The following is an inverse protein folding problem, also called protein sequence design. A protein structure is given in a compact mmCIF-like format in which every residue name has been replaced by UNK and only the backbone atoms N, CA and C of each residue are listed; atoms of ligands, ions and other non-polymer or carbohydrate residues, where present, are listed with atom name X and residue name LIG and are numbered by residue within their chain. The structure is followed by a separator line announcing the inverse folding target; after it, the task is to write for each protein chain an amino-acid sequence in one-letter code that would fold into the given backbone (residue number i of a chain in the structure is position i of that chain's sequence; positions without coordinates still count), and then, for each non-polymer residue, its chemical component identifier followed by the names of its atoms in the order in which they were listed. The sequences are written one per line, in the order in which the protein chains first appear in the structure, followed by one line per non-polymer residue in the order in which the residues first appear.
data_IF_175454217254
#
_entry.id   IF_175454217254
#
_cell.length_a   1.000
_cell.length_b   1.000
_cell.length_c   1.000
_cell.angle_alpha   90.00
_cell.angle_beta   90.00
_cell.angle_gamma   90.00
#
_symmetry.space_group_name_H-M   'P 1'
#
loop_
_entity.id
_entity.type
_entity.pdbx_description
1 polymer ?
#
# COMPACT_ATOMS: atom_id res chain seq x y z
N UNK A 1 12.61 -2.21 -6.51
CA UNK A 1 11.25 -2.18 -7.12
C UNK A 1 11.06 -0.93 -8.09
N UNK A 2 9.76 -1.33 -9.30
CA UNK A 2 9.37 -0.40 -9.85
C UNK A 2 7.92 -0.04 -9.58
N UNK A 3 7.47 1.28 -9.74
CA UNK A 3 6.05 1.71 -9.62
C UNK A 3 5.40 1.76 -10.94
N UNK A 4 4.10 1.21 -11.11
CA UNK A 4 3.32 2.66 -12.01
C UNK A 4 2.88 3.38 -11.15
N UNK A 5 3.19 4.84 -12.00
CA UNK A 5 2.39 5.41 -11.36
C UNK A 5 1.93 6.56 -12.45
N UNK A 6 0.51 7.17 -11.83
CA UNK A 6 -0.59 7.79 -12.59
C UNK A 6 0.40 9.03 -12.76
N UNK A 7 0.36 9.77 -14.09
CA UNK A 7 0.89 11.40 -14.23
C UNK A 7 0.04 12.26 -13.69
N UNK A 8 -1.43 11.97 -13.58
CA UNK A 8 -2.72 12.51 -13.32
C UNK A 8 -3.83 11.47 -12.59
N UNK A 9 -4.57 12.17 -12.38
CA UNK A 9 -6.03 11.62 -12.07
C UNK A 9 -6.26 10.84 -13.64
N UNK A 10 -7.00 9.71 -13.64
CA UNK A 10 -8.10 9.21 -14.64
C UNK A 10 -8.82 9.83 -14.71
N UNK A 11 -9.56 10.44 -16.14
CA UNK A 11 -10.33 11.07 -16.12
C UNK A 11 -11.44 9.80 -17.44
N UNK A 12 -12.65 10.50 -16.78
CA UNK A 12 -13.35 9.51 -17.83
C UNK A 12 -14.45 10.80 -18.59
N UNK A 13 -14.49 10.20 -19.62
CA UNK A 13 -14.67 10.97 -21.07
C UNK A 13 -16.30 10.60 -21.29
N UNK A 14 -17.39 11.65 -21.20
CA UNK A 14 -18.72 10.96 -21.87
C UNK A 14 -18.29 10.86 -23.34
N UNK A 15 -18.72 9.64 -24.10
CA UNK A 15 -18.78 9.46 -25.62
C UNK A 15 -19.97 8.43 -25.57
N UNK A 16 -20.29 9.02 -27.32
CA UNK A 16 -20.94 8.19 -27.76
C UNK A 16 -20.52 7.22 -29.25
N UNK A 17 -20.85 6.14 -28.75
CA UNK A 17 -21.49 5.09 -27.67
C UNK A 17 -21.73 4.86 -26.26
N UNK A 18 -20.42 4.85 -26.44
CA UNK A 18 -19.72 4.58 -24.93
C UNK A 18 -18.74 5.49 -24.17
N UNK A 19 -19.10 5.70 -23.02
CA UNK A 19 -17.94 6.35 -21.91
C UNK A 19 -16.11 5.65 -22.26
N UNK A 20 -15.31 6.89 -22.23
CA UNK A 20 -13.89 6.32 -22.52
C UNK A 20 -13.15 6.98 -20.83
N UNK A 21 -12.53 6.17 -20.41
CA UNK A 21 -11.09 6.55 -19.32
C UNK A 21 -9.54 6.62 -19.82
N UNK A 22 -9.59 7.90 -20.08
CA UNK A 22 -7.88 8.71 -19.86
C UNK A 22 -6.90 8.28 -19.09
N UNK A 23 -5.54 7.28 -19.23
CA UNK A 23 -5.23 7.32 -18.12
C UNK A 23 -3.27 8.21 -18.89
N UNK A 24 -2.94 8.48 -18.01
CA UNK A 24 -1.43 8.71 -18.19
C UNK A 24 -0.44 8.69 -17.17
N UNK A 25 0.24 7.20 -17.37
CA UNK A 25 1.25 6.53 -16.98
C UNK A 25 2.75 6.56 -17.27
N UNK A 26 3.53 6.47 -15.86
CA UNK A 26 4.62 5.86 -16.29
C UNK A 26 5.27 4.97 -15.41
N UNK A 27 6.73 4.04 -15.58
CA UNK A 27 6.89 3.23 -14.84
C UNK A 27 8.16 3.66 -14.56
N UNK A 28 8.58 3.68 -12.97
CA UNK A 28 9.53 4.40 -12.55
C UNK A 28 9.78 3.57 -11.56
N UNK A 29 11.46 3.87 -10.79
CA UNK A 29 11.62 3.62 -8.93
C UNK A 29 10.49 4.54 -8.35
N UNK A 30 10.41 3.90 -6.90
CA UNK A 30 9.93 5.32 -5.46
C UNK A 30 10.52 6.25 -6.28
N UNK A 31 11.81 6.75 -6.08
CA UNK A 31 12.93 8.17 -6.41
C UNK A 31 11.79 8.88 -7.47
N UNK A 32 11.47 8.04 -8.61
CA UNK A 32 11.57 8.36 -9.84
C UNK A 32 12.62 9.31 -11.23
N UNK A 33 13.58 8.66 -10.05
CA UNK A 33 15.06 8.76 -11.14
C UNK A 33 15.41 8.38 -12.24
N UNK A 34 15.03 7.11 -12.37
CA UNK A 34 15.35 5.88 -13.43
C UNK A 34 13.55 5.70 -13.45
N UNK A 35 13.22 5.51 -15.21
CA UNK A 35 12.20 5.22 -15.87
C UNK A 35 12.59 3.45 -16.47
N UNK A 36 11.52 2.15 -16.10
CA UNK A 36 11.64 1.31 -16.53
C UNK A 36 12.22 1.01 -17.75
N UNK A 37 13.31 0.53 -18.03
CA UNK A 37 14.02 0.03 -19.62
C UNK A 37 13.50 -1.59 -19.85
N UNK A 38 13.23 -2.12 -19.87
CA UNK A 38 12.94 -3.26 -19.82
C UNK A 38 13.27 -4.29 -21.23
N UNK A 39 14.34 -5.34 -21.47
CA UNK A 39 14.99 -5.79 -22.55
C UNK A 39 13.67 -5.92 -23.29
N UNK A 40 12.75 -6.66 -22.78
CA UNK A 40 11.69 -6.81 -24.36
C UNK A 40 10.25 -6.21 -23.49
N UNK A 41 9.42 -5.89 -24.25
CA UNK A 41 8.51 -4.87 -24.04
C UNK A 41 7.18 -5.55 -23.07
N UNK A 42 7.15 -5.20 -22.19
CA UNK A 42 5.95 -5.83 -20.71
C UNK A 42 4.53 -5.28 -21.35
N UNK A 43 3.73 -5.97 -21.93
CA UNK A 43 2.39 -5.77 -21.56
C UNK A 43 1.89 -5.25 -20.15
N UNK A 44 0.75 -4.58 -20.51
CA UNK A 44 -0.18 -4.37 -19.03
C UNK A 44 -1.32 -4.74 -19.33
N UNK A 45 -2.19 -4.66 -18.37
CA UNK A 45 -3.18 -5.30 -18.07
C UNK A 45 -4.05 -4.11 -17.41
N UNK A 46 -5.20 -3.18 -17.55
CA UNK A 46 -6.27 -2.37 -16.91
C UNK A 46 -7.11 -3.41 -16.65
N UNK A 47 -7.77 -3.49 -15.56
CA UNK A 47 -8.94 -3.78 -14.90
C UNK A 47 -9.72 -3.14 -14.14
N UNK A 48 -10.72 -3.17 -14.48
CA UNK A 48 -11.67 -2.17 -13.97
C UNK A 48 -12.40 -3.13 -12.36
N UNK A 49 -13.24 -2.42 -11.89
CA UNK A 49 -13.93 -3.42 -11.21
C UNK A 49 -15.52 -2.67 -10.58
N UNK A 50 -16.94 -3.19 -10.53
CA UNK A 50 -18.01 -1.88 -10.42
C UNK A 50 -18.50 -3.55 -9.18
N UNK A 51 -19.49 -2.99 -8.18
CA UNK A 51 -20.21 -3.73 -7.32
C UNK A 51 -21.65 -3.83 -8.10
N UNK A 52 -21.61 -5.53 -7.70
CA UNK A 52 -22.67 -5.85 -7.90
C UNK A 52 -23.70 -6.05 -6.46
N UNK A 53 -24.90 -6.08 -6.32
CA UNK A 53 -25.64 -6.74 -5.15
C UNK A 53 -26.22 -8.09 -5.62
N UNK A 54 -26.19 -8.73 -5.10
CA UNK A 54 -26.25 -10.55 -4.86
C UNK A 54 -26.03 -10.89 -3.72
N UNK A 55 -27.35 -12.00 -3.79
CA UNK A 55 -27.82 -12.32 -2.46
C UNK A 55 -27.58 -11.74 -0.96
N UNK A 56 -28.13 -10.39 -0.91
CA UNK A 56 -27.60 -9.61 -0.26
C UNK A 56 -26.27 -9.20 0.70
N UNK A 57 -25.24 -9.51 -0.35
CA UNK A 57 -24.04 -8.92 0.15
C UNK A 57 -23.67 -8.34 -1.45
N UNK A 58 -22.75 -7.16 -1.21
CA UNK A 58 -21.98 -6.31 -1.87
C UNK A 58 -20.86 -7.29 -2.82
N UNK A 59 -20.90 -7.40 -3.70
CA UNK A 59 -19.84 -8.51 -4.80
C UNK A 59 -18.80 -7.57 -5.65
N UNK A 60 -17.97 -7.24 -5.52
CA UNK A 60 -16.76 -6.56 -6.35
C UNK A 60 -16.62 -7.96 -7.76
N UNK A 61 -16.97 -6.73 -8.88
CA UNK A 61 -16.85 -7.91 -10.27
C UNK A 61 -15.69 -7.01 -10.88
N UNK A 62 -14.62 -8.06 -11.11
CA UNK A 62 -13.67 -6.81 -11.83
C UNK A 62 -14.17 -7.23 -13.67
N UNK A 63 -13.68 -6.60 -14.42
CA UNK A 63 -13.52 -6.18 -15.95
C UNK A 63 -12.16 -6.36 -16.86
N UNK A 64 -11.96 -6.62 -17.62
CA UNK A 64 -10.70 -6.26 -18.37
C UNK A 64 -10.86 -5.63 -19.50
N UNK A 65 -10.44 -4.32 -19.34
CA UNK A 65 -10.55 -2.51 -19.94
C UNK A 65 -9.57 -2.72 -21.31
N UNK A 66 -8.86 -4.15 -21.19
CA UNK A 66 -7.83 -4.40 -22.53
C UNK A 66 -7.99 -5.83 -23.07
N UNK A 67 -9.09 -6.00 -23.14
CA UNK A 67 -8.95 -7.74 -23.53
C UNK A 67 -9.06 -7.36 -25.44
N UNK A 68 -8.07 -8.07 -25.59
CA UNK A 68 -7.80 -8.27 -27.07
C UNK A 68 -6.35 -7.58 -27.64
N UNK A 69 -6.06 -5.94 -27.18
CA UNK A 69 -5.30 -5.67 -27.36
C UNK A 69 -4.29 -4.89 -26.28
N UNK A 70 -4.06 -5.55 -25.19
CA UNK A 70 -2.58 -5.20 -24.35
C UNK A 70 -1.66 -4.12 -24.30
N UNK A 71 -1.82 -3.05 -23.46
CA UNK A 71 -0.98 -1.92 -24.06
C UNK A 71 0.91 -2.29 -23.64
N UNK A 72 2.09 -1.97 -24.38
CA UNK A 72 2.95 -2.72 -24.45
C UNK A 72 3.83 -1.16 -23.64
N UNK A 73 4.46 -1.56 -22.44
CA UNK A 73 5.72 -0.51 -22.03
C UNK A 73 7.42 -1.35 -22.75
N UNK A 74 7.61 -0.07 -23.31
CA UNK A 74 9.19 -0.52 -23.96
C UNK A 74 10.11 0.16 -23.30
N UNK A 75 11.59 -0.29 -23.80
CA UNK A 75 12.45 0.63 -23.61
C UNK A 75 12.65 1.84 -23.96
N UNK A 76 13.22 2.89 -23.61
CA UNK A 76 12.98 4.70 -23.61
C UNK A 76 12.04 5.21 -23.81
N UNK A 77 10.59 4.72 -23.30
CA UNK A 77 9.10 5.15 -22.80
C UNK A 77 9.58 6.03 -21.91
N UNK A 78 8.83 7.20 -21.49
CA UNK A 78 8.88 7.65 -19.96
C UNK A 78 7.41 7.90 -19.85
N UNK A 79 6.75 8.07 -20.82
CA UNK A 79 5.02 8.18 -20.50
C UNK A 79 4.19 7.43 -21.52
N UNK A 80 2.97 6.29 -21.21
CA UNK A 80 2.08 5.55 -21.80
C UNK A 80 0.65 6.67 -21.72
N UNK A 81 0.40 6.54 -22.78
CA UNK A 81 -1.35 7.25 -22.93
C UNK A 81 -2.24 6.15 -23.02
N UNK A 82 -3.30 5.91 -22.73
CA UNK A 82 -4.59 4.61 -22.52
C UNK A 82 -5.52 5.87 -22.83
N UNK A 83 -6.51 5.19 -23.93
CA UNK A 83 -7.77 5.57 -24.13
C UNK A 83 -8.31 4.58 -24.30
N UNK A 84 -9.51 4.19 -22.88
CA UNK A 84 -9.86 2.94 -23.06
C UNK A 84 -11.46 2.96 -23.02
N UNK A 85 -12.01 2.13 -23.64
CA UNK A 85 -13.49 2.30 -22.86
C UNK A 85 -14.47 1.58 -22.48
N UNK A 86 -15.06 2.25 -21.56
CA UNK A 86 -15.76 1.67 -20.48
C UNK A 86 -17.07 1.12 -21.09
N UNK A 87 -17.41 0.19 -19.91
CA UNK A 87 -18.09 -0.67 -20.33
C UNK A 87 -19.24 -0.04 -19.56
N UNK A 88 -21.00 -0.90 -19.97
CA UNK A 88 -22.14 0.16 -19.56
C UNK A 88 -21.94 0.09 -17.77
N UNK A 89 -21.32 -0.63 -17.07
CA UNK A 89 -21.48 -0.97 -15.80
C UNK A 89 -20.49 0.20 -14.79
N UNK A 90 -20.81 0.59 -13.93
CA UNK A 90 -19.98 1.65 -13.28
C UNK A 90 -19.25 1.56 -12.87
N UNK A 91 -17.90 1.42 -13.25
CA UNK A 91 -16.83 1.41 -12.80
C UNK A 91 -16.18 2.23 -11.68
N UNK A 92 -16.51 1.54 -10.33
CA UNK A 92 -15.78 2.15 -9.67
C UNK A 92 -14.85 2.60 -9.30
N UNK A 93 -13.49 1.54 -9.45
CA UNK A 93 -12.17 1.81 -9.41
C UNK A 93 -11.60 0.60 -10.49
N UNK A 94 -9.67 1.71 -10.98
CA UNK A 94 -9.50 1.02 -11.73
C UNK A 94 -7.86 -0.01 -11.16
N UNK A 95 -7.50 -0.78 -11.69
CA UNK A 95 -5.96 -1.29 -11.42
C UNK A 95 -5.00 -1.53 -12.63
N UNK A 96 -4.24 -1.03 -12.57
CA UNK A 96 -2.78 -1.52 -14.24
C UNK A 96 -2.04 -2.14 -13.27
N UNK A 97 -1.46 -3.00 -13.85
CA UNK A 97 -0.30 -4.42 -13.49
C UNK A 97 0.04 -4.96 -15.11
N UNK A 98 1.27 -5.38 -14.78
CA UNK A 98 2.06 -5.90 -15.48
C UNK A 98 0.41 -7.28 -16.05
N UNK A 99 1.16 -8.00 -17.47
CA UNK A 99 -0.64 -8.62 -17.86
C UNK A 99 0.49 -10.10 -16.86
N UNK A 100 1.58 -10.19 -17.51
CA UNK A 100 2.52 -11.05 -16.69
C UNK A 100 2.62 -11.17 -14.74
N UNK A 101 1.82 -11.97 -14.62
CA UNK A 101 1.41 -12.15 -13.06
C UNK A 101 2.84 -12.28 -11.54
N UNK A 102 4.14 -12.41 -12.58
CA UNK A 102 5.36 -13.52 -12.52
C UNK A 102 6.46 -11.35 -11.89
N UNK A 103 6.20 -10.69 -12.82
CA UNK A 103 6.09 -9.31 -12.54
C UNK A 103 5.87 -8.42 -11.79
N UNK A 104 4.71 -8.55 -11.30
CA UNK A 104 3.77 -7.57 -10.68
C UNK A 104 4.26 -7.79 -8.57
N UNK A 105 4.01 -6.62 -8.08
CA UNK A 105 4.01 -7.06 -6.56
C UNK A 105 2.65 -7.01 -6.42
N UNK A 106 2.03 -7.65 -5.61
CA UNK A 106 0.52 -7.86 -5.00
C UNK A 106 0.44 -8.15 -4.04
N UNK A 107 1.25 -8.99 -3.47
CA UNK A 107 1.20 -9.78 -2.00
C UNK A 107 2.84 -9.35 -1.22
N UNK A 108 3.02 -9.74 -0.03
CA UNK A 108 3.99 -9.81 0.80
C UNK A 108 5.12 -10.43 -0.01
N UNK A 109 4.66 -11.98 0.07
CA UNK A 109 5.42 -12.91 -0.09
C UNK A 109 5.92 -12.77 -1.95
N UNK A 110 5.02 -11.86 -2.72
CA UNK A 110 5.83 -11.50 -3.95
C UNK A 110 7.43 -11.09 -3.87
N UNK A 111 7.36 -10.07 -2.34
CA UNK A 111 8.54 -8.39 -2.28
C UNK A 111 9.48 -9.78 -1.80
N UNK A 112 9.58 -10.82 -1.10
CA UNK A 112 10.24 -11.72 -0.35
C UNK A 112 10.64 -13.10 -0.58
N UNK A 113 11.31 -13.79 -1.11
CA UNK A 113 13.31 -13.00 -0.84
C UNK A 113 13.67 -12.41 -2.12
N UNK A 114 13.10 -11.33 -3.03
CA UNK A 114 13.45 -10.79 -3.78
C UNK A 114 14.45 -11.23 -4.98
N UNK A 115 13.44 -12.36 -5.74
CA UNK A 115 14.34 -13.08 -6.74
C UNK A 115 14.56 -12.07 -7.85
N UNK A 116 13.93 -11.35 -8.09
CA UNK A 116 13.36 -10.51 -9.27
C UNK A 116 13.46 -9.08 -9.56
N UNK A 117 13.55 -8.15 -10.53
CA UNK A 117 12.63 -6.96 -10.18
C UNK A 117 11.33 -7.23 -10.28
N UNK A 118 10.60 -6.35 -9.26
CA UNK A 118 8.85 -6.21 -9.50
C UNK A 118 8.31 -5.03 -9.89
N UNK A 119 7.34 -5.06 -10.18
CA UNK A 119 6.34 -3.67 -10.63
C UNK A 119 4.95 -3.83 -9.77
N UNK A 120 5.55 -2.73 -9.16
CA UNK A 120 4.17 -2.51 -7.99
C UNK A 120 2.77 -1.80 -8.97
N UNK A 121 1.43 -2.80 -9.08
CA UNK A 121 0.54 -2.37 -9.25
C UNK A 121 0.03 -0.84 -9.00
N UNK A 122 -0.79 -0.07 -9.50
CA UNK A 122 -1.77 1.26 -9.36
C UNK A 122 -3.01 1.08 -9.29
N UNK A 123 -3.63 1.07 -7.88
CA UNK A 123 -5.17 1.52 -8.08
C UNK A 123 -5.65 3.01 -7.75
N UNK A 124 -6.47 2.78 -8.77
CA UNK A 124 -7.12 4.31 -8.30
C UNK A 124 -8.77 4.33 -8.08
N UNK A 125 -9.70 5.25 -7.35
CA UNK A 125 -11.02 5.51 -7.76
C UNK A 125 -11.17 6.28 -8.34
N UNK A 126 -12.77 5.80 -9.26
CA UNK A 126 -13.32 6.76 -10.40
C UNK A 126 -13.34 7.59 -9.78
N UNK A 127 -13.53 8.71 -11.06
CA UNK A 127 -14.15 9.84 -10.47
C UNK A 127 -15.84 9.72 -10.86
N UNK A 128 -16.66 10.03 -10.29
CA UNK A 128 -17.86 9.83 -10.08
C UNK A 128 -18.30 10.96 -11.02
N UNK A 129 -19.68 10.57 -11.56
CA UNK A 129 -20.33 12.37 -12.31
C UNK A 129 -20.70 13.18 -11.22
N UNK A 130 -20.20 13.64 -11.71
CA UNK A 130 -20.60 15.05 -10.77
C UNK A 130 -19.76 15.53 -9.56
N UNK A 131 -18.87 14.70 -8.89
CA UNK A 131 -17.44 15.00 -8.23
C UNK A 131 -16.76 15.80 -8.59
N UNK A 132 -16.36 17.00 -8.10
CA UNK A 132 -15.74 18.04 -8.63
C UNK A 132 -14.45 17.53 -9.27
N UNK A 133 -13.34 18.11 -8.44
CA UNK A 133 -12.29 17.65 -9.10
C UNK A 133 -11.45 16.35 -8.60
N UNK A 134 -11.35 15.59 -9.56
CA UNK A 134 -11.21 14.06 -9.35
C UNK A 134 -9.62 14.26 -8.23
N UNK A 135 -9.94 13.71 -7.03
CA UNK A 135 -8.90 13.72 -5.85
C UNK A 135 -7.94 13.21 -6.45
N UNK A 136 -6.36 13.90 -6.42
CA UNK A 136 -5.10 13.36 -6.85
C UNK A 136 -4.40 12.56 -6.37
N UNK A 137 -5.03 11.88 -5.77
CA UNK A 137 -4.95 10.18 -4.90
C UNK A 137 -4.91 8.36 -5.47
N UNK A 138 -3.72 8.34 -5.81
CA UNK A 138 -4.05 6.70 -5.83
C UNK A 138 -3.54 5.51 -5.10
N UNK A 139 -3.31 4.66 -4.72
CA UNK A 139 -3.56 3.39 -3.90
C UNK A 139 -3.15 2.20 -3.90
N UNK A 140 -1.94 1.67 -2.98
CA UNK A 140 -1.30 0.29 -3.11
C UNK A 140 -2.11 -0.34 -2.83
N UNK A 141 -2.07 -1.68 -3.02
CA UNK A 141 -2.90 -2.69 -2.29
C UNK A 141 -1.93 -3.85 -2.45
N UNK A 142 -1.59 -4.41 -1.35
CA UNK A 142 -0.80 -5.12 -0.65
C UNK A 142 -1.52 -6.54 -0.26
N UNK A 143 -1.36 -7.49 -0.16
CA UNK A 143 -2.12 -8.75 0.46
C UNK A 143 -0.98 -9.31 1.06
N UNK A 144 -1.34 -9.24 2.98
CA UNK A 144 -0.49 -10.05 4.02
C UNK A 144 -0.83 -11.19 4.00
N UNK A 145 0.23 -12.12 3.02
CA UNK A 145 0.11 -13.13 3.20
C UNK A 145 0.81 -14.08 4.67
N UNK A 146 -0.10 -15.06 4.99
CA UNK A 146 0.06 -15.98 5.82
C UNK A 146 0.21 -17.25 5.77
N UNK A 147 1.21 -17.99 4.78
CA UNK A 147 1.48 -18.77 4.46
C UNK A 147 -0.07 -19.58 3.74
N UNK A 148 0.26 -21.07 4.24
CA UNK A 148 -1.47 -21.52 3.61
C UNK A 148 -2.65 -21.16 4.05
N UNK A 149 -2.81 -20.20 4.66
CA UNK A 149 -4.18 -19.63 5.61
C UNK A 149 -4.66 -18.50 3.89
N UNK A 150 -3.73 -18.68 3.27
CA UNK A 150 -4.15 -18.40 1.09
C UNK A 150 -5.11 -19.57 0.78
N UNK A 151 -4.69 -20.87 1.01
CA UNK A 151 -5.61 -21.67 1.03
C UNK A 151 -6.63 -22.01 1.92
N UNK A 152 -7.07 -21.82 2.48
CA UNK A 152 -8.87 -21.48 3.58
C UNK A 152 -9.34 -20.60 3.18
N UNK A 153 -9.40 -20.21 2.26
CA UNK A 153 -10.42 -19.36 2.26
C UNK A 153 -10.44 -17.41 2.57
N UNK A 154 -9.35 -17.99 3.73
CA UNK A 154 -9.65 -16.47 4.69
C UNK A 154 -8.45 -15.59 4.24
N UNK A 155 -8.99 -14.70 3.07
CA UNK A 155 -8.25 -13.86 2.55
C UNK A 155 -8.03 -12.89 3.19
N UNK A 156 -7.65 -11.99 4.18
CA UNK A 156 -7.98 -10.87 5.04
C UNK A 156 -7.82 -10.03 4.16
N UNK A 157 -8.74 -8.74 3.98
CA UNK A 157 -8.30 -7.77 2.88
C UNK A 157 -7.18 -6.69 3.33
N UNK A 158 -6.62 -6.58 2.02
CA UNK A 158 -5.46 -6.22 1.59
C UNK A 158 -5.24 -4.89 1.97
N UNK A 159 -3.98 -4.94 2.61
CA UNK A 159 -3.41 -3.60 3.16
C UNK A 159 -3.28 -2.14 2.04
N UNK A 160 -4.04 -1.42 2.27
CA UNK A 160 -4.70 -0.39 0.99
C UNK A 160 -3.75 1.07 1.68
N UNK A 161 -3.07 1.63 0.78
CA UNK A 161 -2.59 2.53 1.44
C UNK A 161 -2.16 3.92 0.23
N UNK A 162 -2.98 4.79 0.55
CA UNK A 162 -3.12 6.14 -0.14
C UNK A 162 -1.18 6.72 -0.60
N UNK A 163 -1.13 7.67 -1.81
CA UNK A 163 0.02 8.27 -1.54
C UNK A 163 -1.14 9.16 -2.73
N UNK A 164 0.09 10.56 -2.61
CA UNK A 164 -0.51 11.72 -3.48
C UNK A 164 0.20 11.41 -4.99
N UNK A 165 -0.37 12.00 -6.17
CA UNK A 165 0.01 11.93 -7.28
C UNK A 165 0.89 13.37 -7.52
N UNK A 166 1.39 14.03 -6.73
CA UNK A 166 2.22 15.19 -6.67
C UNK A 166 3.80 14.27 -6.38
N UNK A 167 4.47 16.08 -6.34
CA UNK A 167 5.60 15.90 -5.80
C UNK A 167 6.45 15.56 -4.29
N UNK A 168 5.37 15.54 -3.65
CA UNK A 168 6.09 15.30 -2.09
C UNK A 168 6.19 14.29 -1.49
N UNK A 169 7.41 13.87 -1.59
CA UNK A 169 8.08 13.01 -0.99
C UNK A 169 7.65 12.09 0.21
N UNK A 170 7.47 13.30 1.53
CA UNK A 170 6.92 12.62 2.66
C UNK A 170 4.91 12.01 2.16
N UNK A 171 4.58 12.02 1.63
CA UNK A 171 3.22 12.15 0.66
C UNK A 171 3.35 10.95 -0.41
N UNK A 172 4.49 9.87 -0.64
CA UNK A 172 4.75 8.64 -1.94
C UNK A 172 4.65 7.81 -0.29
N UNK A 173 4.65 6.29 -1.32
CA UNK A 173 5.17 5.49 -0.90
C UNK A 173 6.66 4.81 -1.04
N UNK A 174 7.19 4.30 -0.42
CA UNK A 174 9.00 4.13 -0.82
C UNK A 174 9.07 2.53 -0.80
N UNK A 175 9.86 2.18 -1.44
CA UNK A 175 10.67 0.80 -1.46
C UNK A 175 10.91 0.07 -0.16
N UNK A 176 11.16 0.78 1.03
CA UNK A 176 11.86 0.78 2.24
C UNK A 176 10.20 -0.32 2.88
N UNK A 177 9.48 0.58 2.66
CA UNK A 177 7.97 0.61 3.97
C UNK A 177 7.51 -0.26 3.40
N UNK A 178 7.36 -0.97 1.77
CA UNK A 178 7.25 -2.15 1.20
C UNK A 178 7.50 -3.28 1.73
N UNK A 179 8.84 -3.29 1.45
CA UNK A 179 9.83 -4.35 1.62
C UNK A 179 9.93 -4.55 3.39
N UNK A 180 9.68 -3.72 4.50
CA UNK A 180 9.52 -3.84 5.91
C UNK A 180 8.40 -4.53 6.44
N UNK A 181 7.59 -4.10 5.84
CA UNK A 181 6.37 -4.64 5.88
C UNK A 181 6.11 -6.15 5.33
N UNK A 182 6.47 -6.53 4.25
CA UNK A 182 6.49 -7.75 3.42
C UNK A 182 7.40 -8.68 5.07
N UNK A 183 8.62 -8.26 5.26
CA UNK A 183 9.56 -8.90 6.54
C UNK A 183 8.83 -9.31 7.08
N UNK A 184 8.16 -8.20 8.08
CA UNK A 184 6.87 -8.06 9.05
C UNK A 184 5.88 -9.25 9.20
N UNK A 185 5.67 -9.37 7.87
CA UNK A 185 4.62 -10.26 7.48
C UNK A 185 4.81 -11.64 7.42
N UNK A 186 6.16 -11.86 7.09
CA UNK A 186 6.91 -13.00 6.89
C UNK A 186 7.31 -13.60 8.73
N UNK A 187 8.10 -12.89 9.22
CA UNK A 187 8.42 -13.40 10.97
C UNK A 187 6.73 -13.34 11.15
N UNK A 188 5.59 -12.40 11.57
CA UNK A 188 4.57 -12.47 11.88
C UNK A 188 3.66 -13.78 11.44
N UNK A 189 3.44 -14.11 10.25
CA UNK A 189 2.29 -14.71 9.71
C UNK A 189 2.79 -16.15 9.54
N UNK A 190 4.10 -16.11 8.82
CA UNK A 190 4.45 -17.34 8.45
C UNK A 190 5.28 -17.99 9.90
N UNK A 191 4.51 -19.90 10.60
CA UNK A 191 5.16 -20.25 11.47
C UNK A 191 5.85 -21.52 10.46
N UNK A 192 5.97 -21.17 9.59
CA UNK A 192 6.69 -22.80 9.11
C UNK A 192 8.06 -22.54 9.22
N UNK A 193 8.70 -21.31 8.93
CA UNK A 193 10.04 -21.14 9.04
C UNK A 193 10.44 -20.93 10.82
N UNK A 194 11.52 -22.13 10.92
CA UNK A 194 12.42 -22.01 12.44
C UNK A 194 12.42 -20.44 12.92
N UNK A 195 12.28 -19.81 14.24
CA UNK A 195 12.75 -18.93 14.79
C UNK A 195 14.37 -19.01 14.88
N UNK A 196 14.92 -19.66 14.44
CA UNK A 196 16.31 -19.97 14.45
C UNK A 196 17.12 -19.84 13.09
N UNK A 197 15.93 -19.52 11.90
CA UNK A 197 16.56 -19.68 11.00
C UNK A 197 15.98 -18.37 10.29
N UNK A 198 15.54 -17.10 10.53
CA UNK A 198 14.95 -15.81 10.65
C UNK A 198 16.10 -15.04 10.36
N UNK A 199 15.90 -14.00 9.29
CA UNK A 199 17.37 -13.44 9.61
C UNK A 199 17.79 -12.43 10.70
N UNK A 200 16.36 -12.05 11.41
CA UNK A 200 16.13 -11.49 12.52
C UNK A 200 15.30 -12.02 13.98
N UNK A 201 15.88 -13.36 14.47
CA UNK A 201 15.65 -13.92 15.40
C UNK A 201 15.42 -13.52 16.79
N UNK A 202 16.16 -12.79 17.70
CA UNK A 202 15.68 -11.46 18.36
C UNK A 202 14.34 -10.47 18.16
N UNK A 203 14.33 -10.12 17.21
CA UNK A 203 13.19 -9.14 16.35
C UNK A 203 11.53 -9.85 16.43
N UNK A 204 12.17 -11.15 16.07
CA UNK A 204 11.03 -12.05 15.33
C UNK A 204 10.33 -12.62 16.72
N UNK A 205 11.25 -12.69 17.69
CA UNK A 205 10.71 -13.18 19.45
C UNK A 205 10.09 -12.06 20.22
N UNK A 206 10.38 -10.50 19.96
CA UNK A 206 9.81 -9.49 20.91
C UNK A 206 8.61 -9.65 20.13
N UNK A 207 7.81 -9.61 18.62
CA UNK A 207 7.31 -9.56 17.68
C UNK A 207 6.23 -10.72 17.72
N UNK A 208 6.61 -12.10 18.54
CA UNK A 208 6.06 -13.24 18.22
C UNK A 208 5.48 -13.55 20.43
N UNK A 209 6.02 -13.43 20.67
CA UNK A 209 5.97 -13.78 22.42
C UNK A 209 6.13 -12.63 22.98
N UNK A 210 5.43 -11.49 23.16
CA UNK A 210 5.79 -10.35 23.64
C UNK A 210 5.41 -10.38 25.30
N UNK A 211 6.90 -10.25 25.94
CA UNK A 211 5.95 -10.33 27.73
C UNK A 211 5.10 -9.52 28.06
N UNK A 212 4.75 -8.68 27.50
CA UNK A 212 3.92 -7.28 27.94
C UNK A 212 3.33 -6.63 26.81
N UNK A 213 2.02 -5.99 26.32
CA UNK A 213 1.80 -5.21 25.18
C UNK A 213 2.99 -3.86 24.92
N UNK A 214 2.99 -4.11 23.29
CA UNK A 214 4.76 -3.71 22.73
C UNK A 214 4.06 -2.41 22.52
N UNK A 215 5.10 -1.35 22.75
CA UNK A 215 4.98 0.29 22.66
C UNK A 215 6.15 0.59 21.27
N UNK A 216 5.55 1.00 19.97
CA UNK A 216 6.23 1.02 19.38
C UNK A 216 5.97 2.13 18.50
N UNK A 217 7.37 3.13 18.35
CA UNK A 217 7.53 4.46 17.59
C UNK A 217 8.12 4.57 16.44
N UNK A 218 7.86 4.82 15.28
CA UNK A 218 7.92 4.56 13.99
C UNK A 218 8.42 6.67 14.21
N UNK A 219 9.81 6.41 13.26
CA UNK A 219 10.25 7.76 13.24
C UNK A 219 10.04 8.15 11.40
N UNK A 220 9.76 8.75 11.39
CA UNK A 220 9.56 9.29 9.68
C UNK A 220 8.71 8.36 8.96
N UNK A 221 7.31 8.31 9.22
CA UNK A 221 5.96 7.36 8.71
C UNK A 221 5.93 7.68 7.50
N UNK A 222 5.73 8.83 6.98
CA UNK A 222 4.99 9.38 5.56
C UNK A 222 3.97 9.08 5.47
N UNK A 223 3.53 8.37 4.64
CA UNK A 223 1.83 8.13 4.31
C UNK A 223 1.40 6.62 5.07
N UNK A 224 2.71 6.13 6.21
CA UNK A 224 2.31 5.60 7.25
C UNK A 224 2.28 3.49 6.92
N UNK A 225 2.84 3.20 5.88
CA UNK A 225 2.92 2.17 5.26
C UNK A 225 3.32 1.38 6.41
N UNK A 226 4.46 1.25 7.18
CA UNK A 226 4.96 0.07 8.02
C UNK A 226 4.13 0.47 9.58
N UNK A 227 3.99 1.35 10.38
CA UNK A 227 2.88 1.41 11.24
C UNK A 227 1.43 1.00 11.08
N UNK A 228 1.13 1.41 10.21
CA UNK A 228 -0.39 0.94 9.53
C UNK A 228 -0.24 -0.69 9.07
N UNK A 229 0.84 -1.10 8.32
CA UNK A 229 1.20 -2.30 8.08
C UNK A 229 1.36 -3.29 9.32
N UNK A 230 1.81 -2.85 9.94
CA UNK A 230 2.00 -4.12 11.43
C UNK A 230 0.75 -4.19 12.54
N UNK A 231 0.04 -2.55 12.21
CA UNK A 231 -1.12 -2.91 12.97
C UNK A 231 -2.04 -3.78 12.68
N UNK A 232 -2.22 -3.85 10.87
CA UNK A 232 -2.86 -4.83 10.37
C UNK A 232 -2.09 -6.47 10.92
N UNK A 233 -1.06 -6.70 10.39
CA UNK A 233 -0.60 -8.00 10.74
C UNK A 233 -0.72 -8.36 11.71
N UNK A 234 -0.57 -6.88 13.24
CA UNK A 234 -1.01 -7.68 14.64
C UNK A 234 -2.31 -8.40 14.82
N UNK A 235 -3.03 -7.48 14.11
CA UNK A 235 -4.92 -7.73 13.97
C UNK A 235 -5.09 -9.10 13.48
N UNK A 236 -4.55 -9.40 11.96
CA UNK A 236 -4.45 -10.95 11.78
C UNK A 236 -3.90 -11.90 12.63
N UNK A 237 -3.08 -11.68 13.10
CA UNK A 237 -2.27 -12.94 14.48
C UNK A 237 -3.38 -13.19 15.74
N UNK A 238 -3.75 -14.31 15.86
CA UNK A 238 -4.66 -15.17 17.17
C UNK A 238 -3.92 -15.12 17.99
N UNK A 239 -4.44 -13.98 18.92
CA UNK A 239 -4.49 -14.62 20.47
C UNK A 239 -2.93 -13.91 20.87
N UNK A 240 -2.91 -12.31 20.58
CA UNK A 240 -1.58 -12.03 21.30
C UNK A 240 -2.17 -10.38 21.87
N UNK A 241 -1.01 -9.72 22.73
CA UNK A 241 -1.56 -8.21 23.31
C UNK A 241 -1.78 -7.09 22.18
N UNK A 242 -2.68 -6.57 21.87
CA UNK A 242 -2.52 -5.53 21.02
C UNK A 242 -1.32 -4.61 21.27
N UNK A 243 -0.77 -3.94 20.48
CA UNK A 243 0.38 -3.20 20.45
C UNK A 243 -0.49 -1.85 20.27
N UNK A 244 0.49 -0.53 20.99
CA UNK A 244 0.21 0.17 21.08
C UNK A 244 1.65 1.07 20.08
N UNK A 245 1.27 1.64 19.08
CA UNK A 245 1.73 2.15 17.52
C UNK A 245 1.56 3.58 17.64
N UNK A 246 2.87 4.59 17.56
CA UNK A 246 2.45 6.11 17.49
C UNK A 246 3.43 5.87 16.15
N UNK A 247 3.25 6.29 15.00
CA UNK A 247 3.40 6.73 14.03
C UNK A 247 3.93 8.49 13.54
N UNK A 248 5.24 9.05 13.92
CA UNK A 248 5.92 10.09 13.61
C UNK A 248 6.47 10.92 12.42
N UNK A 249 6.05 11.91 12.06
CA UNK A 249 6.85 12.57 11.09
C UNK A 249 6.11 14.21 11.15
N UNK A 250 6.84 14.77 10.30
CA UNK A 250 6.33 16.12 9.95
C UNK A 250 5.13 16.47 9.82
N UNK A 251 4.85 17.40 10.05
CA UNK A 251 2.93 17.89 9.82
C UNK A 251 2.63 18.02 8.55
N UNK A 252 3.77 18.21 7.57
CA UNK A 252 3.09 18.02 6.33
C UNK A 252 2.51 16.76 5.89
N UNK A 253 3.03 15.82 6.26
CA UNK A 253 2.52 14.06 6.36
C UNK A 253 1.19 13.50 7.15
N UNK A 254 0.86 14.49 8.20
CA UNK A 254 -0.65 13.87 9.28
C UNK A 254 -1.61 13.60 8.05
N UNK A 255 -1.53 14.38 7.42
CA UNK A 255 -3.14 14.47 6.65
C UNK A 255 -3.17 12.96 6.02
N UNK A 256 -2.31 12.87 5.01
CA UNK A 256 -1.89 11.47 4.20
C UNK A 256 -2.32 10.26 5.26
N UNK A 257 -1.28 10.75 6.74
CA UNK A 257 -1.07 9.31 7.22
C UNK A 257 -2.38 9.29 7.55
N UNK A 258 -3.21 10.28 8.39
CA UNK A 258 -4.43 9.86 9.11
C UNK A 258 -5.45 9.12 8.18
N UNK A 259 -5.71 9.73 6.81
CA UNK A 259 -6.31 9.31 6.02
C UNK A 259 -6.10 7.98 5.59
N UNK A 260 -4.82 7.23 5.61
CA UNK A 260 -4.35 5.95 6.09
C UNK A 260 -4.93 5.17 6.48
N UNK A 261 -4.54 5.78 8.10
CA UNK A 261 -5.17 5.37 9.36
C UNK A 261 -6.53 5.11 9.49
N UNK A 262 -7.24 5.86 9.13
CA UNK A 262 -9.25 5.83 8.85
C UNK A 262 -9.12 4.87 8.26
N UNK A 263 -8.53 4.62 6.59
CA UNK A 263 -9.22 3.83 5.52
C UNK A 263 -9.34 2.23 6.19
N UNK A 264 -8.05 2.42 7.26
CA UNK A 264 -7.74 0.93 7.93
C UNK A 264 -8.54 0.39 9.08
N UNK A 265 -9.16 1.18 9.49
CA UNK A 265 -9.81 1.19 11.14
C UNK A 265 -10.60 0.07 11.09
N UNK A 266 -11.54 0.01 10.10
CA UNK A 266 -12.88 -1.09 9.84
C UNK A 266 -11.92 -2.09 10.23
N UNK A 267 -10.76 -2.51 9.44
CA UNK A 267 -9.93 -3.65 9.01
C UNK A 267 -9.29 -4.25 10.48
N UNK A 268 -9.16 -3.32 11.60
CA UNK A 268 -8.20 -4.13 12.55
C UNK A 268 -9.33 -4.76 13.42
N UNK A 269 -10.19 -5.39 13.46
CA UNK A 269 -10.23 -6.39 13.96
C UNK A 269 -10.81 -6.22 15.77
N UNK A 270 -11.86 -7.27 16.17
CA UNK A 270 -12.17 -6.74 17.79
C UNK A 270 -11.59 -6.36 19.14
N UNK A 271 -9.96 -6.17 18.98
CA UNK A 271 -9.19 -6.37 20.04
C UNK A 271 -7.46 -5.77 19.15
N UNK A 272 -8.09 -4.08 18.68
CA UNK A 272 -7.01 -3.73 17.42
C UNK A 272 -6.02 -2.97 18.15
N UNK A 273 -4.88 -3.39 17.28
CA UNK A 273 -3.50 -2.01 17.66
C UNK A 273 -3.94 -0.53 18.36
N UNK A 274 -3.91 -0.38 18.93
CA UNK A 274 -3.98 1.27 19.51
C UNK A 274 -3.24 2.31 18.56
N UNK A 275 -3.30 2.67 16.97
CA UNK A 275 -2.64 3.08 16.28
C UNK A 275 -2.88 5.35 15.89
N UNK A 276 -1.63 6.02 16.73
CA UNK A 276 -1.79 6.96 16.69
C UNK A 276 -0.83 7.37 16.05
N UNK A 277 -1.40 8.86 15.62
CA UNK A 277 -0.38 10.08 14.97
C UNK A 277 0.26 10.77 15.81
N UNK A 278 1.40 11.54 15.86
CA UNK A 278 1.75 12.98 16.02
C UNK A 278 2.81 13.54 15.10
N UNK A 279 2.74 14.65 15.17
CA UNK A 279 3.94 15.73 14.26
C UNK A 279 5.07 15.25 15.40
N UNK A 280 6.35 15.13 14.72
CA UNK A 280 7.73 15.35 15.59
C UNK A 280 8.58 15.56 14.60
N UNK A 281 9.41 16.48 14.61
CA UNK A 281 10.49 17.51 14.21
C UNK A 281 11.78 16.13 14.50
N UNK A 282 12.86 15.82 13.87
CA UNK A 282 14.21 15.36 14.69
C UNK A 282 14.68 16.31 15.13
N UNK A 283 15.00 17.74 15.13
CA UNK A 283 15.83 18.26 15.46
C UNK A 283 15.21 18.84 17.03
N UNK A 284 13.83 18.97 17.01
CA UNK A 284 13.00 18.96 17.94
C UNK A 284 13.12 17.92 19.16
N UNK A 285 13.17 16.60 18.92
CA UNK A 285 13.29 15.08 19.42
C UNK A 285 14.86 15.31 20.07
N UNK A 286 15.92 15.67 19.59
CA UNK A 286 17.09 16.01 19.64
C UNK A 286 17.10 16.49 20.84
N UNK A 287 16.70 18.32 21.12
CA UNK A 287 16.63 18.96 21.55
C UNK A 287 15.32 18.50 22.80
N UNK A 288 15.24 17.41 22.82
CA UNK A 288 14.24 16.84 23.50
C UNK A 288 12.84 17.33 23.83
N UNK A 289 12.31 18.24 22.72
CA UNK A 289 11.32 18.66 22.39
C UNK A 289 10.56 17.42 21.67
N UNK A 290 9.90 17.15 22.57
CA UNK A 290 8.47 16.17 22.31
C UNK A 290 6.58 16.15 22.31
N UNK A 291 6.05 16.00 21.02
CA UNK A 291 4.50 16.37 21.54
C UNK A 291 4.20 15.56 22.96
N UNK A 292 2.68 15.81 23.04
CA UNK A 292 1.53 15.13 24.20
C UNK A 292 2.31 13.44 24.10
N UNK A 293 2.29 13.25 23.11
CA UNK A 293 2.11 11.23 22.79
C UNK A 293 3.45 10.70 23.04
N UNK A 294 4.08 11.60 22.54
CA UNK A 294 5.77 10.61 22.51
C UNK A 294 6.47 11.24 23.87
N UNK A 295 5.98 12.26 24.47
CA UNK A 295 6.44 12.35 25.95
C UNK A 295 6.36 11.27 26.94
N UNK A 296 5.10 10.48 26.43
CA UNK A 296 4.65 9.66 27.14
C UNK A 296 5.38 7.84 27.26
N UNK A 297 6.41 8.09 26.09
CA UNK A 297 7.19 7.00 25.70
C UNK A 297 8.42 7.18 26.73
N UNK A 298 9.04 5.65 26.40
CA UNK A 298 10.44 5.50 27.10
C UNK A 298 11.29 7.10 26.10
N UNK A 299 11.12 7.41 25.49
CA UNK A 299 11.91 8.71 24.53
C UNK A 299 11.84 9.67 25.50
N UNK A 300 10.62 9.98 26.28
CA UNK A 300 10.11 11.40 26.69
C UNK A 300 11.47 12.21 27.28
N UNK A 301 12.18 10.91 27.61
CA UNK A 301 13.99 11.37 28.49
C UNK A 301 15.32 11.47 27.77
N UNK A 302 14.64 10.74 26.63
CA UNK A 302 16.21 10.67 25.97
C UNK A 302 16.06 11.75 24.73
N UNK A 303 17.35 12.03 24.27
CA UNK A 303 17.29 12.95 22.63
C UNK A 303 18.01 11.75 21.79
N UNK A 304 17.47 12.17 20.57
CA UNK A 304 17.96 11.42 19.54
C UNK A 304 19.73 11.73 19.69
N UNK A 305 20.48 10.96 18.89
CA UNK A 305 21.41 10.68 18.60
C UNK A 305 22.10 11.03 17.72
#
# INVERSE_FOLDING_TARGET
MHYIRFCRPPEVQAGKPHATVKVILAITTDLSDFFLSPRNPIQLVVIGAYTEHKDGKDQLVPVVLTQGNPPSWRAGMRVLKLDLPLPPQPIETIQIRPLDRQLTAMGTGDVLPGKQGLIMAVYADMPRPGDGRAPSVCFRSLRLSAGDAAAAGIAGQPLQIEEDLGESIARHIWDSGIVMVSLLADMCLDDTVSAKESPLPLFRSILQTPSHPLRILELGCGVGVMGIGLARITSLKRGGNAPHILITDLSEAEEKARANMARQAGKLGNSPARLDFEALDWEDGKNGVFGEKARFWPMGSCRFV
#
